data_IF_100229248395
#
_entry.id   IF_100229248395
#
_cell.length_a   1.000
_cell.length_b   1.000
_cell.length_c   1.000
_cell.angle_alpha   90.00
_cell.angle_beta   90.00
_cell.angle_gamma   90.00
#
_symmetry.space_group_name_H-M   'P 1'
#
loop_
_entity.id
_entity.type
_entity.pdbx_description
1 polymer ?
#
# COMPACT_ATOMS: atom_id res chain seq x y z
N UNK A 1 23.83 18.04 -2.85
CA UNK A 1 23.52 17.42 -4.24
C UNK A 1 23.04 18.30 -5.58
N UNK A 2 23.54 17.76 -6.46
CA UNK A 2 22.88 18.14 -7.45
C UNK A 2 21.77 17.97 -8.03
N UNK A 3 20.25 19.07 -8.23
CA UNK A 3 19.05 18.32 -8.53
C UNK A 3 18.87 18.62 -9.93
N UNK A 4 18.62 17.49 -11.05
CA UNK A 4 17.81 17.42 -12.08
C UNK A 4 16.89 18.95 -12.38
N UNK A 5 17.08 19.04 -13.80
CA UNK A 5 16.54 20.67 -14.75
C UNK A 5 14.84 20.37 -13.90
N UNK A 6 14.25 19.33 -14.22
CA UNK A 6 12.39 19.20 -14.15
C UNK A 6 11.93 20.06 -12.46
N UNK A 7 13.41 18.97 -11.50
CA UNK A 7 12.97 19.35 -9.64
C UNK A 7 13.46 20.89 -10.06
N UNK A 8 14.14 21.48 -10.11
CA UNK A 8 14.44 22.98 -10.00
C UNK A 8 13.65 23.76 -10.97
N UNK A 9 12.88 23.51 -12.04
CA UNK A 9 11.73 24.20 -12.32
C UNK A 9 10.40 23.76 -11.31
N UNK A 10 10.04 23.14 -10.65
CA UNK A 10 8.80 22.79 -9.74
C UNK A 10 9.46 23.12 -8.69
N UNK A 11 10.22 23.55 -8.23
CA UNK A 11 11.12 24.25 -6.61
C UNK A 11 10.74 25.53 -7.06
N UNK A 12 10.66 26.11 -8.23
CA UNK A 12 10.15 27.56 -8.35
C UNK A 12 8.98 28.13 -8.01
N UNK A 13 8.19 26.92 -7.97
CA UNK A 13 6.33 27.07 -7.68
C UNK A 13 6.53 26.86 -6.63
N UNK A 14 7.32 26.34 -5.73
CA UNK A 14 6.76 26.36 -4.03
C UNK A 14 7.67 27.08 -3.52
N UNK A 15 6.92 28.49 -2.23
CA UNK A 15 7.87 29.03 -1.20
C UNK A 15 7.79 28.20 -0.26
N UNK A 16 9.08 27.93 0.16
CA UNK A 16 9.78 26.69 1.61
C UNK A 16 9.10 27.99 2.90
N UNK A 17 8.89 29.38 3.10
CA UNK A 17 8.82 29.94 4.08
C UNK A 17 6.85 30.30 4.17
N UNK A 18 6.27 30.25 3.28
CA UNK A 18 5.08 30.18 2.78
C UNK A 18 3.96 29.24 4.00
N UNK A 19 3.34 29.62 4.97
CA UNK A 19 2.13 28.25 5.27
C UNK A 19 1.24 28.40 4.23
N UNK A 20 0.90 27.26 3.74
CA UNK A 20 -0.28 26.63 2.62
C UNK A 20 -1.48 26.30 3.33
N UNK A 21 -2.35 27.11 3.16
CA UNK A 21 -3.71 25.94 3.64
C UNK A 21 -3.92 24.75 2.85
N UNK A 22 -4.91 23.85 3.40
CA UNK A 22 -4.62 22.63 2.89
C UNK A 22 -5.39 22.60 1.65
N UNK A 23 -6.16 23.26 0.84
CA UNK A 23 -6.95 23.04 -0.69
C UNK A 23 -5.88 23.98 -1.33
N UNK A 24 -5.31 25.14 -0.63
CA UNK A 24 -4.12 25.69 -1.53
C UNK A 24 -3.15 24.50 -1.94
N UNK A 25 -2.50 23.69 -0.35
CA UNK A 25 -1.48 22.55 -1.26
C UNK A 25 -1.86 21.69 -1.79
N UNK A 26 -3.06 21.02 -1.76
CA UNK A 26 -3.48 20.10 -2.34
C UNK A 26 -3.46 20.56 -4.01
N UNK A 27 -3.86 21.60 -4.47
CA UNK A 27 -3.41 22.47 -5.66
C UNK A 27 -2.29 22.53 -6.43
N UNK A 28 -1.59 22.93 -5.13
CA UNK A 28 -0.41 23.18 -5.70
C UNK A 28 1.09 21.63 -6.12
N UNK A 29 0.62 20.43 -4.82
CA UNK A 29 1.26 19.10 -5.10
C UNK A 29 0.71 18.79 -6.85
N UNK A 30 -0.83 18.80 -7.14
CA UNK A 30 -0.89 18.91 -8.74
C UNK A 30 -0.10 19.45 -9.43
N UNK A 31 0.08 20.50 -9.38
CA UNK A 31 0.88 21.56 -10.59
C UNK A 31 2.52 21.54 -10.59
N UNK A 32 2.62 21.00 -9.61
CA UNK A 32 4.37 20.48 -9.13
C UNK A 32 4.48 19.44 -9.98
N UNK A 33 3.47 18.48 -10.23
CA UNK A 33 3.19 17.16 -11.33
C UNK A 33 4.32 17.32 -12.51
N UNK A 34 5.14 16.78 -12.66
CA UNK A 34 6.10 16.63 -14.29
C UNK A 34 6.30 15.22 -14.80
N UNK A 35 5.63 14.30 -13.95
CA UNK A 35 6.07 12.95 -14.53
C UNK A 35 4.71 12.32 -15.45
N UNK A 36 4.31 11.26 -16.00
CA UNK A 36 3.50 11.17 -16.99
C UNK A 36 2.57 9.56 -16.21
N UNK A 37 2.74 9.50 -15.02
CA UNK A 37 2.50 8.13 -14.60
C UNK A 37 1.73 8.51 -12.90
N UNK A 38 1.09 7.87 -12.41
CA UNK A 38 0.33 8.29 -11.20
C UNK A 38 0.86 8.65 -9.77
N UNK A 39 1.59 9.29 -9.49
CA UNK A 39 2.34 9.88 -8.68
C UNK A 39 1.42 9.73 -7.10
N UNK A 40 2.26 9.06 -6.39
CA UNK A 40 2.07 8.73 -5.09
C UNK A 40 2.30 10.19 -3.94
N UNK A 41 1.09 10.91 -3.04
CA UNK A 41 1.72 12.07 -2.28
C UNK A 41 2.03 11.48 -1.28
N UNK A 42 2.98 11.43 -0.56
CA UNK A 42 3.18 11.57 0.93
C UNK A 42 2.98 12.81 1.80
N UNK A 43 3.18 12.48 3.17
CA UNK A 43 2.99 13.12 4.08
C UNK A 43 3.93 13.31 5.16
N UNK A 44 5.11 14.40 5.14
CA UNK A 44 6.06 14.70 6.40
C UNK A 44 5.30 15.18 7.79
N UNK A 45 5.22 14.04 8.91
CA UNK A 45 4.47 15.04 10.12
C UNK A 45 5.65 15.42 10.93
N UNK A 46 6.42 16.72 11.42
CA UNK A 46 6.78 16.56 12.57
C UNK A 46 6.39 16.11 13.88
N UNK A 47 6.57 15.26 14.65
CA UNK A 47 5.95 14.97 16.04
C UNK A 47 6.92 15.86 17.09
N UNK A 48 6.55 16.31 17.97
CA UNK A 48 7.19 16.34 19.50
C UNK A 48 6.87 15.72 20.10
N UNK A 49 7.90 14.42 20.19
CA UNK A 49 7.87 12.92 21.01
C UNK A 49 8.84 12.94 21.85
N UNK A 50 8.98 12.70 23.35
CA UNK A 50 9.88 12.48 24.51
C UNK A 50 10.99 11.30 23.72
N UNK A 51 12.19 11.15 24.22
CA UNK A 51 12.90 9.91 23.79
C UNK A 51 12.70 8.23 23.76
N UNK A 52 11.77 8.23 24.93
CA UNK A 52 11.56 7.23 24.97
C UNK A 52 9.73 6.69 23.97
N UNK A 53 9.30 7.84 23.83
CA UNK A 53 8.27 7.57 22.69
C UNK A 53 8.06 7.10 21.15
N UNK A 54 7.33 6.07 20.46
CA UNK A 54 7.57 5.59 19.12
C UNK A 54 5.97 5.65 19.14
N UNK A 55 5.44 6.24 18.09
CA UNK A 55 4.09 5.91 17.42
C UNK A 55 3.73 5.09 16.34
N UNK A 56 3.29 3.96 16.42
CA UNK A 56 2.64 2.79 15.59
C UNK A 56 1.67 2.76 15.42
N UNK A 57 1.01 3.22 14.19
CA UNK A 57 -0.59 3.23 14.43
C UNK A 57 -0.98 2.73 13.00
N UNK A 58 -2.20 2.46 12.93
CA UNK A 58 -3.12 1.86 11.70
C UNK A 58 -4.10 2.44 11.45
N UNK A 59 -3.98 3.66 10.30
CA UNK A 59 -5.11 4.70 10.37
C UNK A 59 -6.05 4.16 8.97
N UNK A 60 -7.32 4.23 8.94
CA UNK A 60 -8.20 4.34 7.55
C UNK A 60 -8.68 5.06 7.38
N UNK A 61 -8.36 5.49 6.27
CA UNK A 61 -8.53 6.55 5.29
C UNK A 61 -10.10 6.93 5.10
N UNK A 62 -11.11 7.80 4.98
CA UNK A 62 -12.18 7.81 4.48
C UNK A 62 -12.46 7.67 3.00
N UNK A 63 -11.46 7.76 1.97
CA UNK A 63 -11.24 7.64 1.00
C UNK A 63 -10.00 7.33 0.44
N UNK A 64 -10.27 5.95 0.60
CA UNK A 64 -9.32 4.62 -0.15
C UNK A 64 -9.14 4.79 -1.40
N UNK A 65 -8.05 4.33 -1.98
CA UNK A 65 -7.86 4.17 -2.98
C UNK A 65 -9.03 2.92 -3.74
N UNK A 66 -9.84 3.49 -4.88
CA UNK A 66 -11.07 3.27 -5.26
C UNK A 66 -11.47 1.78 -6.02
N UNK A 67 -10.22 1.00 -5.69
CA UNK A 67 -9.96 -0.52 -6.16
C UNK A 67 -10.15 -1.06 -5.27
N UNK A 68 -11.44 -2.06 -5.49
CA UNK A 68 -11.88 -3.31 -4.31
C UNK A 68 -11.01 -4.27 -4.72
N UNK A 69 -9.92 -3.88 -3.26
CA UNK A 69 -8.43 -4.82 -3.36
C UNK A 69 -9.16 -6.15 -2.95
N UNK A 70 -8.91 -6.92 -4.37
CA UNK A 70 -8.87 -8.64 -4.41
C UNK A 70 -7.80 -9.58 -3.13
N UNK A 71 -8.76 -9.56 -2.06
CA UNK A 71 -7.64 -10.00 -1.36
C UNK A 71 -7.75 -11.71 -0.97
N UNK A 72 -6.64 -12.62 -0.87
CA UNK A 72 -6.68 -14.02 -1.09
C UNK A 72 -6.54 -14.54 0.49
N UNK A 73 -7.15 -15.62 0.82
CA UNK A 73 -7.08 -16.12 1.80
C UNK A 73 -6.35 -17.50 1.74
N UNK A 74 -5.28 -17.78 2.53
CA UNK A 74 -4.89 -19.12 2.77
C UNK A 74 -5.32 -19.57 3.83
N UNK A 75 -6.01 -20.64 4.09
CA UNK A 75 -6.51 -21.00 4.74
C UNK A 75 -6.96 -22.68 4.44
N UNK A 76 -6.61 -23.69 5.88
CA UNK A 76 -7.62 -24.84 5.54
C UNK A 76 -8.84 -24.80 5.05
N UNK A 77 -9.59 -25.80 4.72
CA UNK A 77 -11.04 -25.89 3.79
C UNK A 77 -12.23 -25.55 5.05
N UNK A 78 -11.75 -26.18 6.59
CA UNK A 78 -12.69 -25.80 7.23
C UNK A 78 -12.90 -24.00 7.35
N UNK A 79 -12.04 -23.30 7.19
CA UNK A 79 -11.59 -21.88 7.63
C UNK A 79 -12.11 -21.12 6.10
N UNK A 80 -11.98 -21.88 4.96
CA UNK A 80 -12.48 -20.91 3.98
C UNK A 80 -13.76 -20.72 3.81
N UNK A 81 -14.91 -20.62 4.08
CA UNK A 81 -16.31 -20.23 4.44
C UNK A 81 -16.25 -19.24 5.03
N UNK A 82 -15.17 -19.48 5.68
CA UNK A 82 -15.33 -17.97 7.12
C UNK A 82 -14.61 -17.08 6.54
N UNK A 83 -13.68 -17.30 5.56
CA UNK A 83 -12.77 -16.24 5.04
C UNK A 83 -13.36 -15.33 3.87
N UNK A 84 -14.38 -15.93 3.15
CA UNK A 84 -15.07 -15.47 1.79
C UNK A 84 -16.54 -14.75 2.62
N UNK A 85 -16.95 -15.17 3.68
CA UNK A 85 -18.57 -14.06 4.31
C UNK A 85 -17.64 -13.51 5.03
N UNK A 86 -15.89 -13.16 5.31
CA UNK A 86 -15.54 -11.89 5.85
C UNK A 86 -14.89 -10.90 4.83
N UNK A 87 -15.24 -11.39 3.32
CA UNK A 87 -14.92 -10.36 2.79
C UNK A 87 -13.63 -10.95 1.67
N UNK A 88 -13.05 -11.76 1.75
CA UNK A 88 -12.22 -12.06 0.69
C UNK A 88 -12.66 -12.20 -0.10
N UNK A 89 -11.86 -11.94 -1.09
CA UNK A 89 -12.11 -12.49 -2.93
C UNK A 89 -11.71 -13.72 -3.36
N UNK A 90 -11.06 -14.55 -2.62
CA UNK A 90 -10.07 -15.75 -3.19
C UNK A 90 -10.33 -16.38 -1.40
N UNK A 91 -10.31 -17.26 -1.31
CA UNK A 91 -9.97 -18.38 -0.02
C UNK A 91 -9.71 -19.97 -0.78
N UNK A 92 -8.64 -20.37 0.03
CA UNK A 92 -8.10 -21.75 -0.10
C UNK A 92 -6.76 -22.38 0.16
N UNK A 93 -6.38 -23.25 0.11
CA UNK A 93 -4.97 -23.94 0.28
C UNK A 93 -4.32 -24.46 -1.27
N UNK A 94 -4.30 -26.25 -0.76
CA UNK A 94 -3.31 -26.15 -2.12
C UNK A 94 -3.33 -25.77 -3.93
N UNK A 95 -4.81 -25.38 -3.93
CA UNK A 95 -4.92 -25.10 -5.49
C UNK A 95 -4.73 -24.42 -5.75
N UNK A 96 -4.75 -22.96 -4.62
CA UNK A 96 -4.58 -21.05 -4.94
C UNK A 96 -3.09 -21.29 -4.91
N UNK A 97 -2.19 -22.32 -3.74
CA UNK A 97 -0.82 -22.40 -3.60
C UNK A 97 -0.09 -22.95 -4.97
N UNK A 98 -0.37 -23.64 -5.98
CA UNK A 98 -0.09 -24.40 -7.22
C UNK A 98 -0.68 -23.45 -8.52
N UNK A 99 -1.61 -22.67 -8.17
CA UNK A 99 -1.88 -21.46 -8.95
C UNK A 99 -1.24 -19.92 -8.87
N UNK A 100 -0.69 -19.84 -7.69
CA UNK A 100 0.55 -18.97 -7.24
C UNK A 100 1.96 -19.24 -8.44
N UNK A 101 2.47 -20.49 -8.09
CA UNK A 101 3.36 -20.84 -8.07
C UNK A 101 3.11 -20.88 -9.57
N UNK A 102 2.15 -21.05 -9.99
CA UNK A 102 1.80 -21.10 -11.52
C UNK A 102 2.31 -19.84 -12.24
N UNK A 103 2.57 -18.26 -11.31
CA UNK A 103 2.16 -17.44 -11.99
C UNK A 103 1.31 -16.15 -11.94
N UNK A 104 0.51 -17.03 -11.31
CA UNK A 104 -0.88 -16.22 -10.98
C UNK A 104 -0.94 -15.39 -10.14
N UNK A 105 -1.15 -14.05 -10.05
CA UNK A 105 -1.16 -12.64 -9.17
C UNK A 105 -2.67 -11.55 -9.26
N UNK A 106 -3.39 -12.59 -9.46
CA UNK A 106 -4.38 -11.46 -9.34
C UNK A 106 -5.21 -11.21 -8.47
N UNK A 107 -4.41 -10.77 -7.25
CA UNK A 107 -4.95 -10.29 -6.11
C UNK A 107 -4.00 -9.61 -5.30
N UNK A 108 -4.26 -8.33 -4.55
CA UNK A 108 -3.36 -7.34 -3.84
C UNK A 108 -2.99 -7.73 -2.84
N UNK A 109 -3.40 -8.34 -2.19
CA UNK A 109 -2.86 -8.69 -0.33
C UNK A 109 -3.31 -10.70 -0.76
N UNK A 110 -2.34 -10.88 0.28
CA UNK A 110 -2.43 -12.04 0.83
C UNK A 110 -2.39 -12.21 2.34
N UNK A 111 -3.28 -13.17 2.70
CA UNK A 111 -2.98 -13.40 4.40
C UNK A 111 -2.92 -14.81 4.19
N UNK A 112 -2.45 -15.31 5.28
CA UNK A 112 -2.23 -16.58 5.28
C UNK A 112 -2.11 -16.98 7.18
N UNK A 113 -3.26 -18.40 6.89
CA UNK A 113 -3.42 -19.09 8.62
C UNK A 113 -1.90 -19.71 9.12
N UNK A 114 -1.64 -19.31 10.35
CA UNK A 114 -0.57 -19.55 10.78
C UNK A 114 -0.05 -21.14 10.33
N UNK A 115 -0.72 -22.37 10.57
CA UNK A 115 -0.77 -23.71 9.84
C UNK A 115 -0.43 -23.30 8.27
N UNK A 116 -0.63 -23.00 7.48
CA UNK A 116 -0.31 -22.70 6.41
C UNK A 116 1.04 -21.99 5.50
N UNK A 117 1.67 -20.79 6.47
CA UNK A 117 3.22 -20.30 6.61
C UNK A 117 3.88 -21.13 6.15
N UNK A 118 3.93 -22.60 6.35
CA UNK A 118 5.10 -23.47 5.36
C UNK A 118 5.26 -23.35 4.14
N UNK A 119 4.08 -23.94 3.62
CA UNK A 119 3.72 -23.71 1.96
C UNK A 119 3.67 -22.54 1.36
N UNK A 120 3.57 -21.56 2.01
CA UNK A 120 3.31 -19.62 1.42
C UNK A 120 4.77 -19.56 1.64
N UNK A 121 4.99 -20.19 2.61
CA UNK A 121 6.64 -19.43 2.60
C UNK A 121 7.89 -19.79 1.31
N UNK A 122 7.13 -20.93 0.61
CA UNK A 122 8.02 -20.99 -0.30
C UNK A 122 7.71 -20.51 -1.82
N UNK A 123 6.19 -19.76 -1.81
CA UNK A 123 5.75 -18.98 -2.86
C UNK A 123 6.85 -17.95 -2.69
N UNK A 124 7.67 -17.55 -1.88
CA UNK A 124 8.15 -16.39 -1.51
C UNK A 124 8.88 -15.72 -2.86
N UNK A 125 9.39 -16.83 -3.89
CA UNK A 125 9.96 -16.25 -4.93
C UNK A 125 9.26 -14.96 -5.92
N UNK A 126 7.82 -15.98 -5.45
CA UNK A 126 6.38 -15.30 -6.52
C UNK A 126 5.78 -14.08 -6.31
N UNK A 127 6.24 -13.89 -4.89
CA UNK A 127 5.34 -12.87 -3.87
C UNK A 127 6.17 -12.07 -3.15
N UNK A 128 7.62 -12.17 -3.46
CA UNK A 128 8.75 -11.50 -2.71
C UNK A 128 9.27 -10.24 -3.55
#
# INVERSE_FOLDING_TARGET
MKHGKKYRESLKKYDVTKKYGIVEACKLVKDLHYVKFDETIELSISLRLAKNQTVRDTLVFPHQFAGEKKVLVFCKDERVKEALDAGAAYAGSTEYIEKVKGGWTEFDVAVATPDMMKDVGRLGMVLG
#
